data_IF_364567804972
#
_entry.id   IF_364567804972
#
_cell.length_a   1.000
_cell.length_b   1.000
_cell.length_c   1.000
_cell.angle_alpha   90.00
_cell.angle_beta   90.00
_cell.angle_gamma   90.00
#
_symmetry.space_group_name_H-M   'P 1'
#
loop_
_entity.id
_entity.type
_entity.pdbx_description
1 polymer ?
#
# COMPACT_ATOMS: atom_id res chain seq x y z
N UNK A 1 14.18 0.71 -10.50
CA UNK A 1 13.55 1.68 -9.89
C UNK A 1 12.96 0.87 -8.85
N UNK A 2 12.84 1.10 -7.41
CA UNK A 2 11.90 -0.18 -6.40
C UNK A 2 11.04 0.87 -5.92
N UNK A 3 9.67 0.15 -5.70
CA UNK A 3 8.30 0.02 -5.09
C UNK A 3 7.65 -0.20 -3.90
N UNK A 4 7.01 0.24 -3.32
CA UNK A 4 6.53 -0.79 -2.67
C UNK A 4 4.95 -0.58 -2.79
N UNK A 5 4.46 -1.79 -2.63
CA UNK A 5 2.81 -2.07 -3.04
C UNK A 5 2.37 -2.55 -1.97
N UNK A 6 0.99 -1.86 -1.04
CA UNK A 6 0.63 -1.74 -0.72
C UNK A 6 -1.01 -2.15 -0.56
N UNK A 7 -1.15 -3.38 -0.13
CA UNK A 7 -2.56 -3.86 -0.29
C UNK A 7 -3.18 -3.91 0.44
N UNK A 8 -5.35 -3.51 0.42
CA UNK A 8 -6.30 -3.06 1.55
C UNK A 8 -6.86 -4.18 1.06
N UNK A 9 -6.97 -4.46 2.81
CA UNK A 9 -8.12 -5.61 3.09
C UNK A 9 -7.81 -6.91 2.62
N UNK A 10 -6.87 -7.31 2.68
CA UNK A 10 -6.34 -8.85 2.42
C UNK A 10 -6.24 -9.40 4.40
N UNK A 11 -6.76 -10.91 4.69
CA UNK A 11 -6.08 -11.72 5.30
C UNK A 11 -6.77 -11.28 6.33
N UNK A 12 -8.32 -10.53 6.68
CA UNK A 12 -8.86 -9.99 7.86
C UNK A 12 -9.82 -10.91 7.75
N UNK A 13 -10.23 -10.88 9.17
CA UNK A 13 -11.17 -11.86 9.32
C UNK A 13 -11.91 -13.13 8.77
N UNK A 14 -10.34 -13.97 8.21
CA UNK A 14 -10.83 -15.11 7.55
C UNK A 14 -11.37 -15.30 6.32
N UNK A 15 -11.08 -13.86 5.18
CA UNK A 15 -11.74 -13.54 4.26
C UNK A 15 -10.70 -12.72 3.73
N UNK A 16 -10.62 -12.97 1.91
CA UNK A 16 -9.78 -12.49 1.44
C UNK A 16 -8.49 -12.80 1.66
N UNK A 17 -8.56 -14.35 1.19
CA UNK A 17 -6.56 -14.88 1.80
C UNK A 17 -6.02 -14.34 0.33
N UNK A 18 -4.91 -14.14 0.80
CA UNK A 18 -3.81 -13.83 -0.55
C UNK A 18 -2.54 -14.39 0.49
N UNK A 19 -1.80 -15.33 -0.12
CA UNK A 19 -0.80 -16.63 0.22
C UNK A 19 0.39 -15.20 -0.25
N UNK A 20 1.11 -14.96 0.92
CA UNK A 20 2.27 -13.66 0.54
C UNK A 20 3.38 -14.79 -0.38
N UNK A 21 3.43 -15.92 0.01
CA UNK A 21 4.16 -16.67 -0.87
C UNK A 21 4.07 -16.75 -2.40
N UNK A 22 2.91 -17.21 -2.66
CA UNK A 22 2.46 -17.20 -4.00
C UNK A 22 2.28 -16.06 -4.49
N UNK A 23 1.81 -14.66 -3.79
CA UNK A 23 2.11 -13.55 -4.67
C UNK A 23 3.43 -13.31 -5.27
N UNK A 24 4.49 -13.24 -4.00
CA UNK A 24 5.29 -12.87 -4.26
C UNK A 24 5.87 -13.51 -5.69
N UNK A 25 5.94 -14.87 -5.92
CA UNK A 25 6.12 -15.89 -7.21
C UNK A 25 5.56 -14.83 -8.34
N UNK A 26 4.26 -14.78 -7.95
CA UNK A 26 3.58 -14.52 -9.33
C UNK A 26 4.22 -13.20 -9.70
N UNK A 27 3.92 -12.01 -9.36
CA UNK A 27 5.33 -10.71 -9.15
C UNK A 27 6.42 -11.19 -10.12
N UNK A 28 7.30 -12.14 -9.14
CA UNK A 28 8.67 -12.58 -10.09
C UNK A 28 8.42 -12.68 -11.33
N UNK A 29 7.38 -13.74 -12.00
CA UNK A 29 6.77 -14.41 -13.29
C UNK A 29 6.25 -13.20 -13.98
N UNK A 30 5.84 -12.18 -13.54
CA UNK A 30 5.84 -10.76 -13.89
C UNK A 30 7.00 -10.26 -14.64
N UNK A 31 8.12 -10.40 -13.99
CA UNK A 31 9.11 -9.83 -14.27
C UNK A 31 9.65 -8.67 -13.45
N UNK A 32 9.12 -8.65 -12.03
CA UNK A 32 9.45 -7.89 -11.09
C UNK A 32 10.84 -8.50 -10.19
N UNK A 33 11.64 -7.67 -9.80
CA UNK A 33 12.65 -8.34 -9.28
C UNK A 33 12.21 -8.05 -7.89
N UNK A 34 13.77 -9.07 -6.77
CA UNK A 34 13.64 -8.43 -5.60
C UNK A 34 12.69 -8.52 -4.62
N UNK A 35 11.53 -9.40 -5.12
CA UNK A 35 10.49 -9.49 -4.34
C UNK A 35 10.26 -9.70 -3.00
N UNK A 36 9.99 -8.90 -2.09
CA UNK A 36 10.04 -9.20 -0.66
C UNK A 36 8.71 -9.32 -0.20
N UNK A 37 8.31 -9.67 0.75
CA UNK A 37 6.56 -9.23 2.08
C UNK A 37 7.38 -8.93 3.03
N UNK A 38 6.69 -7.83 3.68
CA UNK A 38 6.89 -7.64 5.43
C UNK A 38 5.34 -8.21 6.04
N UNK A 39 5.70 -9.05 6.53
CA UNK A 39 4.10 -9.67 7.49
C UNK A 39 3.29 -10.44 7.02
N UNK A 40 1.99 -10.31 6.72
CA UNK A 40 0.69 -11.08 6.40
C UNK A 40 -0.38 -9.72 5.54
N UNK A 41 0.06 -8.58 5.71
CA UNK A 41 -1.02 -7.71 5.96
C UNK A 41 -0.95 -6.99 4.48
N UNK A 42 -0.02 -7.52 3.71
CA UNK A 42 -0.09 -6.88 2.49
C UNK A 42 0.75 -6.06 1.63
N UNK A 43 2.24 -5.73 2.65
CA UNK A 43 2.79 -5.04 2.02
C UNK A 43 4.00 -5.58 1.65
N UNK A 44 4.50 -5.73 0.28
CA UNK A 44 5.72 -5.75 -0.89
C UNK A 44 6.31 -4.73 -1.15
N UNK A 45 7.83 -5.14 -1.13
CA UNK A 45 8.81 -4.44 -1.88
C UNK A 45 9.26 -4.87 -3.22
N UNK A 46 9.58 -4.10 -4.57
CA UNK A 46 9.73 -5.11 -5.84
C UNK A 46 10.83 -3.71 -6.43
N UNK A 47 11.79 -4.60 -7.34
CA UNK A 47 11.99 -3.71 -8.21
C UNK A 47 12.14 -4.07 -9.45
N UNK A 48 11.35 -2.86 -10.52
CA UNK A 48 11.13 -2.59 -11.58
C UNK A 48 12.03 -1.83 -12.52
N UNK A 49 12.03 -1.47 -14.04
CA UNK A 49 12.68 -0.82 -14.75
C UNK A 49 11.49 0.16 -15.35
N UNK A 50 9.97 -0.39 -14.93
CA UNK A 50 9.16 0.08 -15.64
C UNK A 50 8.66 1.27 -14.80
N UNK A 51 7.66 2.36 -15.37
CA UNK A 51 7.38 3.58 -14.57
C UNK A 51 6.49 3.18 -13.92
N UNK A 52 6.26 4.23 -12.80
CA UNK A 52 5.26 4.36 -11.49
C UNK A 52 3.76 3.83 -12.30
N UNK A 53 3.02 3.70 -12.92
CA UNK A 53 1.79 3.84 -13.76
C UNK A 53 1.49 2.62 -14.13
N UNK A 54 3.11 2.05 -15.37
CA UNK A 54 3.29 0.89 -15.16
C UNK A 54 3.16 -0.26 -14.59
N UNK A 55 3.50 0.02 -13.49
CA UNK A 55 3.69 -0.92 -11.89
C UNK A 55 2.27 -1.06 -11.47
N UNK A 56 1.83 0.17 -11.43
CA UNK A 56 0.18 0.17 -11.00
C UNK A 56 -0.42 -0.43 -11.59
N UNK A 57 -0.38 -0.54 -13.13
CA UNK A 57 -1.33 -0.75 -13.89
C UNK A 57 -1.12 -2.57 -13.56
N UNK A 58 0.24 -2.88 -13.85
CA UNK A 58 0.89 -4.28 -14.04
C UNK A 58 -0.16 -5.45 -12.62
N UNK A 59 0.30 -4.84 -11.64
CA UNK A 59 -0.07 -5.32 -10.70
C UNK A 59 -1.61 -5.00 -9.74
N UNK A 60 -2.38 -4.40 -10.62
CA UNK A 60 -3.68 -4.12 -10.32
C UNK A 60 -4.34 -5.29 -11.62
N UNK A 61 -3.47 -5.47 -13.07
CA UNK A 61 -4.32 -6.41 -13.37
C UNK A 61 -3.90 -7.77 -12.88
N UNK A 62 -2.66 -8.04 -12.28
CA UNK A 62 -2.38 -9.24 -11.89
C UNK A 62 -3.67 -9.24 -10.79
N UNK A 63 -3.61 -8.91 -10.16
CA UNK A 63 -4.46 -8.65 -8.33
C UNK A 63 -5.86 -10.03 -8.96
N UNK A 64 -6.56 -8.58 -10.09
CA UNK A 64 -8.02 -8.88 -10.65
C UNK A 64 -7.86 -10.35 -11.69
N UNK A 65 -6.62 -10.58 -11.74
CA UNK A 65 -6.57 -12.14 -12.41
C UNK A 65 -6.67 -13.24 -11.49
N UNK A 66 -5.97 -13.29 -10.81
CA UNK A 66 -5.51 -13.97 -10.05
C UNK A 66 -6.41 -13.93 -8.84
N UNK A 67 -7.21 -13.69 -8.55
CA UNK A 67 -8.42 -13.60 -7.42
C UNK A 67 -9.42 -13.39 -7.74
N UNK A 68 -10.61 -13.71 -7.18
CA UNK A 68 -11.90 -13.82 -7.82
C UNK A 68 -12.87 -12.87 -6.37
N UNK A 69 -11.93 -12.13 -6.08
CA UNK A 69 -12.68 -10.85 -4.91
C UNK A 69 -11.40 -9.31 -5.53
N UNK A 70 -11.96 -8.28 -4.94
CA UNK A 70 -11.71 -7.19 -5.48
C UNK A 70 -10.52 -6.93 -4.65
N UNK A 71 -8.91 -7.04 -5.10
CA UNK A 71 -7.98 -6.67 -3.84
C UNK A 71 -7.66 -5.17 -4.61
N UNK A 72 -7.36 -4.19 -3.56
CA UNK A 72 -7.38 -2.43 -4.29
C UNK A 72 -5.59 -2.89 -3.37
N UNK A 73 -4.69 -2.12 -4.21
CA UNK A 73 -3.44 -2.06 -4.54
C UNK A 73 -3.43 -0.19 -4.87
N UNK A 74 -2.13 -0.21 -3.75
CA UNK A 74 -1.80 1.39 -3.48
C UNK A 74 -0.11 0.92 -4.14
N UNK A 75 0.37 1.77 -5.39
CA UNK A 75 2.21 1.68 -5.61
C UNK A 75 2.62 2.62 -5.22
N UNK A 76 4.06 2.94 -4.44
CA UNK A 76 4.55 4.11 -4.35
C UNK A 76 5.86 3.95 -4.27
N UNK A 77 6.36 4.58 -5.38
CA UNK A 77 8.67 4.74 -5.63
C UNK A 77 8.50 4.91 -3.96
N UNK A 78 10.13 4.49 -4.00
CA UNK A 78 10.49 4.64 -3.06
C UNK A 78 11.06 6.13 -2.99
N UNK A 79 11.62 6.84 -3.42
CA UNK A 79 12.36 7.91 -3.45
C UNK A 79 10.85 9.13 -2.85
N UNK A 80 9.94 8.84 -3.08
CA UNK A 80 8.42 9.70 -2.45
C UNK A 80 8.17 9.05 -1.38
N UNK A 81 8.14 8.12 -1.08
CA UNK A 81 8.12 7.83 0.35
C UNK A 81 9.23 8.23 0.88
N UNK A 82 10.60 7.80 0.56
CA UNK A 82 11.55 8.93 1.41
C UNK A 82 11.56 10.17 1.75
N UNK A 83 10.82 10.74 0.78
CA UNK A 83 10.49 11.98 1.02
C UNK A 83 9.31 12.65 1.83
N UNK A 84 8.35 11.55 1.80
CA UNK A 84 7.43 12.06 2.96
C UNK A 84 7.74 11.57 4.28
N UNK A 85 8.38 10.66 4.41
CA UNK A 85 9.11 10.10 5.41
C UNK A 85 9.95 11.20 6.44
N UNK A 86 10.49 12.02 5.33
CA UNK A 86 11.97 12.83 5.90
C UNK A 86 10.66 14.10 6.22
N UNK A 87 9.52 14.46 6.21
CA UNK A 87 8.66 15.56 6.33
C UNK A 87 7.47 15.04 7.33
N UNK A 88 7.88 13.92 7.99
CA UNK A 88 6.71 13.17 9.37
C UNK A 88 6.80 14.54 10.41
N UNK A 89 5.50 14.74 10.51
CA UNK A 89 5.59 15.79 11.81
C UNK A 89 6.80 15.21 12.89
N UNK A 90 6.60 16.46 13.74
CA UNK A 90 7.45 15.91 15.09
C UNK A 90 7.02 15.41 16.04
N UNK A 91 5.50 15.62 16.27
CA UNK A 91 4.19 14.97 16.98
C UNK A 91 4.65 13.53 16.91
N UNK A 92 5.16 12.61 15.66
CA UNK A 92 4.65 11.50 15.33
C UNK A 92 5.72 10.49 16.01
N UNK A 93 4.98 9.49 17.17
CA UNK A 93 6.03 8.37 17.47
C UNK A 93 6.29 9.49 19.27
N UNK A 94 6.47 10.82 19.36
CA UNK A 94 6.46 11.08 20.43
C UNK A 94 5.15 10.73 21.63
N UNK A 95 4.30 10.80 21.35
CA UNK A 95 4.00 10.65 22.81
C UNK A 95 3.41 8.73 22.62
N UNK A 96 3.98 8.20 23.37
CA UNK A 96 3.87 6.78 24.00
C UNK A 96 2.39 6.20 23.82
N UNK A 97 1.82 6.72 24.57
CA UNK A 97 0.47 6.24 25.06
C UNK A 97 -0.89 6.54 23.99
N UNK A 98 0.02 7.25 22.83
CA UNK A 98 -1.36 7.70 21.38
C UNK A 98 -1.08 6.66 20.54
N UNK A 99 -2.00 6.24 19.94
CA UNK A 99 -1.89 5.52 18.27
C UNK A 99 -1.87 6.63 17.17
N UNK A 100 -0.79 6.42 16.60
CA UNK A 100 -0.47 6.72 15.40
C UNK A 100 -0.10 6.15 14.00
N UNK A 101 -1.36 6.39 13.42
CA UNK A 101 -1.74 5.86 11.82
C UNK A 101 -1.82 6.92 10.86
N UNK A 102 -0.89 6.49 9.40
CA UNK A 102 -0.60 6.62 8.67
C UNK A 102 -1.49 6.03 7.53
N UNK A 103 -2.54 7.20 6.31
CA UNK A 103 -3.29 6.90 5.69
C UNK A 103 -2.62 6.71 4.30
N UNK A 104 -2.78 5.74 3.58
CA UNK A 104 -2.40 6.21 2.62
C UNK A 104 -3.47 5.87 1.39
N UNK A 105 -3.53 6.80 0.54
CA UNK A 105 -4.67 7.07 -0.24
C UNK A 105 -4.72 6.22 -1.50
N UNK A 106 -5.94 5.67 -1.80
CA UNK A 106 -5.63 4.30 -3.03
C UNK A 106 -5.58 5.28 -3.95
N UNK A 107 -5.50 4.56 -5.61
CA UNK A 107 -5.49 5.46 -6.76
C UNK A 107 -6.75 5.67 -6.95
N UNK A 108 -7.87 5.38 -6.70
CA UNK A 108 -9.29 6.03 -6.65
C UNK A 108 -9.58 7.27 -5.78
N UNK A 109 -8.39 7.69 -5.07
CA UNK A 109 -9.53 8.56 -3.88
C UNK A 109 -8.93 9.44 -4.61
N UNK A 110 -10.09 10.65 -3.74
CA UNK A 110 -10.19 12.09 -4.64
C UNK A 110 -10.19 13.32 -3.24
N UNK A 111 -9.74 14.35 -3.58
CA UNK A 111 -10.49 15.34 -2.28
C UNK A 111 -11.31 15.54 -1.50
N UNK A 112 -12.52 15.07 -3.06
CA UNK A 112 -14.03 15.28 -1.97
C UNK A 112 -13.72 14.03 -1.03
N UNK A 113 -12.91 13.25 -0.75
CA UNK A 113 -13.23 11.80 0.14
C UNK A 113 -12.66 12.43 1.44
N UNK A 114 -11.98 13.51 1.52
CA UNK A 114 -11.66 13.91 2.71
C UNK A 114 -13.00 15.26 3.67
N UNK A 115 -13.32 15.44 2.59
CA UNK A 115 -14.50 16.36 3.31
C UNK A 115 -15.12 16.42 4.34
N UNK A 116 -15.38 14.70 4.29
CA UNK A 116 -16.28 13.97 5.84
C UNK A 116 -15.34 13.91 6.86
N UNK A 117 -14.30 14.07 6.49
CA UNK A 117 -13.23 13.55 8.03
C UNK A 117 -12.73 14.52 8.46
N UNK A 118 -12.60 15.84 7.74
CA UNK A 118 -12.35 17.25 8.22
C UNK A 118 -13.84 17.42 9.00
N UNK A 119 -14.37 17.10 8.69
CA UNK A 119 -15.89 17.42 10.00
C UNK A 119 -15.99 17.45 10.45
N UNK A 120 -15.31 16.22 11.21
CA UNK A 120 -15.26 14.88 12.47
C UNK A 120 -13.97 15.32 12.95
N UNK A 121 -13.09 15.98 12.82
CA UNK A 121 -11.92 16.59 13.45
C UNK A 121 -12.37 16.82 15.38
N UNK A 122 -12.18 16.29 16.05
CA UNK A 122 -12.37 16.40 17.19
C UNK A 122 -11.34 16.93 17.97
N UNK A 123 -11.37 17.18 19.11
CA UNK A 123 -10.45 17.91 19.79
C UNK A 123 -9.44 17.40 20.06
N UNK A 124 -8.99 15.75 19.93
CA UNK A 124 -8.35 15.15 20.33
C UNK A 124 -7.34 14.69 19.19
N UNK A 125 -7.55 14.92 17.76
CA UNK A 125 -6.94 14.98 16.66
C UNK A 125 -5.84 16.41 15.82
#
# INVERSE_FOLDING_TARGET
MRYLILLRGVNVGGNHRVVMAELRQQLTDLGFNEVRSYINSGNLLVDSPLALAEVQAAVTTLLATQYDFPVAALVIEKEAYLTDLAQVPEWWGAAGDLRHNALFFLPTFTAAMLEPLRQKITTYD
#
